data_IF_329744215169
#
_entry.id   IF_329744215169
#
_cell.length_a   1.000
_cell.length_b   1.000
_cell.length_c   1.000
_cell.angle_alpha   90.00
_cell.angle_beta   90.00
_cell.angle_gamma   90.00
#
_symmetry.space_group_name_H-M   'P 1'
#
loop_
_entity.id
_entity.type
_entity.pdbx_description
1 polymer ?
#
# COMPACT_ATOMS: atom_id res chain seq x y z
N UNK A 1 13.39 16.10 -11.49
CA UNK A 1 13.57 14.59 -11.17
C UNK A 1 12.04 13.81 -10.80
N UNK A 2 11.99 12.70 -10.71
CA UNK A 2 10.54 11.88 -11.85
C UNK A 2 9.87 11.44 -9.74
N UNK A 3 8.74 10.51 -10.17
CA UNK A 3 7.95 10.48 -9.27
C UNK A 3 8.24 8.51 -9.05
N UNK A 4 9.31 8.53 -9.57
CA UNK A 4 10.44 6.94 -9.78
C UNK A 4 11.93 7.10 -9.61
N UNK A 5 12.43 8.39 -9.21
CA UNK A 5 13.19 8.52 -8.65
C UNK A 5 14.28 7.59 -7.36
N UNK A 6 12.50 7.59 -6.56
CA UNK A 6 12.59 6.64 -5.32
C UNK A 6 11.86 5.62 -5.62
N UNK A 7 12.13 4.92 -6.40
CA UNK A 7 12.40 3.49 -6.15
C UNK A 7 13.15 2.98 -5.43
N UNK A 8 12.95 3.91 -4.03
CA UNK A 8 13.42 3.11 -2.93
C UNK A 8 12.24 1.88 -2.87
N UNK A 9 12.74 1.00 -3.56
CA UNK A 9 12.44 -0.58 -3.42
C UNK A 9 11.62 -0.67 -2.94
N UNK A 10 10.19 -0.84 -3.50
CA UNK A 10 8.62 -1.85 -3.21
C UNK A 10 9.53 -3.05 -2.68
N UNK A 11 10.75 -3.52 -3.32
CA UNK A 11 11.46 -4.80 -3.05
C UNK A 11 12.00 -4.65 -1.49
N UNK A 12 12.25 -3.20 -0.97
CA UNK A 12 12.33 -3.59 0.03
C UNK A 12 11.45 -3.03 0.95
N UNK A 13 10.78 -2.78 1.18
CA UNK A 13 9.00 -2.93 1.83
C UNK A 13 8.27 -4.55 1.46
N UNK A 14 8.60 -5.13 0.80
CA UNK A 14 8.14 -6.39 0.09
C UNK A 14 9.24 -7.42 0.67
N UNK A 15 9.88 -7.13 0.69
CA UNK A 15 11.43 -7.77 1.26
C UNK A 15 11.30 -8.35 2.50
N UNK A 16 10.59 -6.42 3.53
CA UNK A 16 10.44 -6.71 4.70
C UNK A 16 9.27 -7.31 5.04
N UNK A 17 8.14 -7.58 4.13
CA UNK A 17 6.79 -7.93 4.04
C UNK A 17 6.86 -9.75 3.93
N UNK A 18 7.63 -10.34 3.50
CA UNK A 18 8.18 -11.56 2.90
C UNK A 18 8.69 -12.49 4.17
N UNK A 19 9.68 -11.64 4.63
CA UNK A 19 10.25 -12.46 5.95
C UNK A 19 9.34 -12.86 6.78
N UNK A 20 8.74 -14.08 7.13
CA UNK A 20 7.69 -14.61 7.72
C UNK A 20 8.63 -15.27 9.56
N UNK A 21 9.31 -14.58 9.84
CA UNK A 21 9.92 -14.36 11.25
C UNK A 21 9.50 -13.71 12.67
N UNK A 22 9.08 -14.11 13.41
CA UNK A 22 8.10 -14.30 14.55
C UNK A 22 8.71 -12.74 15.14
N UNK A 23 9.62 -11.53 14.64
CA UNK A 23 10.24 -11.00 15.65
C UNK A 23 9.65 -9.49 14.94
N UNK A 24 9.05 -8.69 13.63
CA UNK A 24 9.33 -7.53 13.40
C UNK A 24 8.09 -6.94 12.52
N UNK A 25 7.44 -6.48 13.47
CA UNK A 25 6.50 -5.53 13.77
C UNK A 25 6.74 -4.16 13.41
N UNK A 26 8.04 -3.89 14.08
CA UNK A 26 8.77 -2.61 14.77
C UNK A 26 9.11 -1.83 13.01
N UNK A 27 10.02 -3.01 12.19
CA UNK A 27 10.43 -2.19 10.74
C UNK A 27 9.93 -2.09 9.81
N UNK A 28 8.70 -2.66 9.95
CA UNK A 28 7.59 -2.93 9.02
C UNK A 28 6.57 -0.93 9.54
N UNK A 29 6.85 -0.76 10.42
CA UNK A 29 5.75 0.51 10.54
C UNK A 29 6.50 1.54 10.44
N UNK A 30 7.84 1.75 10.94
CA UNK A 30 9.05 2.86 10.16
C UNK A 30 8.91 2.98 9.03
N UNK A 31 9.04 1.41 8.14
CA UNK A 31 9.35 1.59 6.72
C UNK A 31 8.20 2.43 6.37
N UNK A 32 6.49 1.88 6.55
CA UNK A 32 5.62 2.04 5.90
C UNK A 32 5.42 3.88 6.56
N UNK A 33 5.73 4.32 7.85
CA UNK A 33 5.76 5.72 7.51
C UNK A 33 6.98 6.68 7.03
N UNK A 34 7.73 6.17 6.65
CA UNK A 34 8.59 6.78 5.75
C UNK A 34 8.02 6.90 4.40
N UNK A 35 7.64 5.77 4.08
CA UNK A 35 7.03 6.02 2.52
C UNK A 35 5.62 6.62 2.67
N UNK A 36 4.80 6.96 3.59
CA UNK A 36 3.91 7.87 3.80
C UNK A 36 4.02 9.27 4.01
N UNK A 37 5.25 9.27 4.50
CA UNK A 37 6.00 10.47 4.49
C UNK A 37 6.51 11.08 3.82
N UNK A 38 7.21 10.44 2.30
CA UNK A 38 7.75 10.50 1.52
C UNK A 38 6.50 11.28 0.34
N UNK A 39 5.11 10.21 0.08
CA UNK A 39 4.43 10.28 -0.74
C UNK A 39 3.53 12.03 -0.15
N UNK A 40 3.07 12.10 1.01
CA UNK A 40 2.81 13.37 1.78
C UNK A 40 3.33 14.71 1.27
N UNK A 41 4.92 14.71 1.18
CA UNK A 41 5.99 15.66 0.93
C UNK A 41 5.72 15.76 -0.48
N UNK A 42 5.92 15.15 -1.62
CA UNK A 42 5.60 14.97 -2.86
C UNK A 42 4.35 15.62 -3.14
N UNK A 43 3.00 14.89 -2.80
CA UNK A 43 1.27 15.62 -2.36
C UNK A 43 1.66 17.09 -2.73
N UNK A 44 2.67 17.48 -1.53
CA UNK A 44 2.65 19.33 -0.79
C UNK A 44 3.05 19.78 -1.79
N UNK A 45 4.61 19.01 -2.47
CA UNK A 45 5.21 19.49 -3.68
C UNK A 45 4.03 20.21 -5.12
N UNK A 46 3.28 18.97 -5.39
CA UNK A 46 2.36 19.19 -6.24
C UNK A 46 1.22 20.40 -6.13
N UNK A 47 0.75 20.24 -4.84
CA UNK A 47 -0.07 20.97 -4.68
C UNK A 47 0.38 22.50 -5.00
N UNK A 48 1.88 22.99 -4.14
CA UNK A 48 2.43 23.82 -4.07
C UNK A 48 2.79 24.38 -5.68
N UNK A 49 3.17 23.61 -6.57
CA UNK A 49 3.64 24.34 -7.77
C UNK A 49 2.00 24.49 -8.90
N UNK A 50 1.01 23.28 -8.38
CA UNK A 50 -0.41 24.20 -9.17
C UNK A 50 -0.64 24.97 -7.91
N UNK A 51 -0.69 25.60 -7.12
CA UNK A 51 -1.13 26.70 -6.64
C UNK A 51 -0.40 28.18 -7.28
N UNK A 52 1.02 28.03 -7.47
CA UNK A 52 1.79 28.55 -7.86
C UNK A 52 1.23 28.88 -9.67
N UNK A 53 1.59 28.13 -10.31
CA UNK A 53 1.02 28.00 -11.80
C UNK A 53 -0.60 28.73 -11.66
N UNK A 54 -1.31 28.44 -11.17
CA UNK A 54 -2.77 29.25 -10.75
C UNK A 54 -2.72 30.51 -11.16
N UNK A 55 -1.84 31.12 -9.58
CA UNK A 55 -1.98 32.19 -8.97
C UNK A 55 -1.30 33.53 -10.93
N UNK A 56 -0.09 32.59 -11.13
CA UNK A 56 1.08 33.09 -12.40
C UNK A 56 -0.47 33.32 -13.16
N UNK A 57 -1.67 31.91 -13.85
CA UNK A 57 -2.20 32.46 -14.89
C UNK A 57 -3.54 33.40 -14.72
N UNK A 58 -3.96 33.55 -13.37
CA UNK A 58 -4.56 34.51 -12.76
C UNK A 58 -4.06 36.19 -12.93
N UNK A 59 -2.61 36.41 -12.79
CA UNK A 59 -1.55 37.82 -13.14
C UNK A 59 -1.34 37.96 -15.00
N UNK A 60 -1.44 36.40 -15.27
CA UNK A 60 -1.46 37.19 -16.88
C UNK A 60 -2.91 37.00 -17.51
N UNK A 61 -3.85 36.61 -16.94
CA UNK A 61 -4.82 37.07 -17.50
C UNK A 61 -5.26 38.68 -17.13
N UNK A 62 -5.10 38.86 -15.92
CA UNK A 62 -5.58 39.92 -15.72
C UNK A 62 -5.00 40.99 -16.63
N UNK A 63 -5.50 41.68 -16.91
CA UNK A 63 -4.97 42.76 -18.77
C UNK A 63 -4.87 43.98 -17.53
N UNK A 64 -3.69 45.04 -18.16
CA UNK A 64 -3.72 46.40 -17.53
C UNK A 64 -4.64 47.14 -18.24
N UNK A 65 -5.44 47.56 -16.71
CA UNK A 65 -6.27 48.73 -17.03
C UNK A 65 -5.61 50.42 -17.54
N UNK A 66 -5.55 50.68 -18.48
CA UNK A 66 -5.18 51.68 -19.02
C UNK A 66 -3.96 51.58 -19.61
N UNK A 67 -3.77 51.16 -20.58
CA UNK A 67 -2.27 51.47 -21.72
C UNK A 67 -2.59 52.17 -22.92
N UNK A 68 -2.19 53.51 -22.75
CA UNK A 68 -1.81 54.67 -23.86
C UNK A 68 -0.41 53.73 -24.91
N UNK A 69 -0.17 52.57 -24.56
CA UNK A 69 0.97 51.98 -25.23
C UNK A 69 0.31 52.03 -26.54
N UNK A 70 1.75 52.30 -27.62
CA UNK A 70 1.53 52.45 -28.71
C UNK A 70 2.01 50.85 -29.71
N UNK A 71 0.54 50.71 -30.57
CA UNK A 71 0.09 49.71 -31.00
C UNK A 71 0.84 48.05 -31.06
N UNK A 72 2.32 48.39 -31.65
CA UNK A 72 3.46 47.27 -31.49
C UNK A 72 3.72 46.60 -29.86
N UNK A 73 3.58 48.09 -29.07
CA UNK A 73 3.96 47.23 -27.72
C UNK A 73 2.33 47.00 -26.79
N UNK A 74 1.36 46.85 -27.43
CA UNK A 74 0.20 46.19 -26.87
C UNK A 74 0.19 44.79 -27.60
N UNK A 75 0.59 44.63 -28.90
CA UNK A 75 1.04 43.34 -29.32
C UNK A 75 1.74 42.41 -28.95
N UNK A 76 2.69 42.88 -28.45
CA UNK A 76 4.35 42.29 -28.14
C UNK A 76 3.19 41.83 -26.57
N UNK A 77 2.71 42.71 -25.62
CA UNK A 77 2.39 42.34 -24.90
C UNK A 77 1.35 41.62 -24.50
N UNK A 78 0.09 41.01 -25.26
CA UNK A 78 -0.75 40.24 -25.65
C UNK A 78 -0.49 39.04 -25.88
N UNK A 79 0.82 38.72 -27.35
CA UNK A 79 1.78 37.44 -27.44
C UNK A 79 2.19 37.18 -26.36
N UNK A 80 3.29 38.07 -25.29
CA UNK A 80 3.81 37.44 -24.09
C UNK A 80 2.64 37.37 -22.87
N UNK A 81 2.09 37.51 -22.81
CA UNK A 81 0.26 37.07 -21.99
C UNK A 81 -0.21 35.76 -22.53
N UNK A 82 -0.37 35.74 -23.71
CA UNK A 82 -0.77 34.92 -24.20
C UNK A 82 -0.23 33.24 -24.28
N UNK A 83 1.55 33.14 -24.41
CA UNK A 83 2.52 32.79 -24.18
C UNK A 83 2.56 32.13 -22.66
N UNK A 84 2.57 33.02 -21.84
CA UNK A 84 2.58 32.84 -20.16
C UNK A 84 0.96 31.40 -19.91
N UNK A 85 0.07 32.39 -20.07
CA UNK A 85 -1.42 31.09 -20.34
C UNK A 85 -0.80 30.39 -21.05
N UNK A 86 -0.38 29.81 -21.93
CA UNK A 86 -0.49 28.46 -22.14
C UNK A 86 1.24 28.01 -21.44
N UNK A 87 1.85 27.98 -20.71
CA UNK A 87 2.90 27.60 -20.62
C UNK A 87 2.38 26.92 -19.06
N UNK A 88 1.90 28.23 -18.09
CA UNK A 88 1.42 27.70 -17.46
C UNK A 88 0.22 27.08 -16.98
N UNK A 89 -0.73 26.54 -18.21
CA UNK A 89 -1.92 25.40 -18.00
C UNK A 89 -1.37 24.64 -18.59
N UNK A 90 -0.01 24.33 -19.29
CA UNK A 90 0.96 22.69 -19.62
C UNK A 90 1.63 22.19 -18.37
N UNK A 91 1.81 23.42 -17.75
CA UNK A 91 2.51 23.12 -16.56
C UNK A 91 1.20 22.65 -14.80
N UNK A 92 -0.07 23.30 -15.17
CA UNK A 92 -0.94 22.62 -14.65
C UNK A 92 -1.20 21.18 -14.99
N UNK A 93 -1.30 20.96 -16.47
CA UNK A 93 -1.74 19.80 -16.45
C UNK A 93 -0.99 18.75 -16.27
N UNK A 94 0.21 18.94 -16.49
CA UNK A 94 0.93 18.43 -15.75
C UNK A 94 1.38 17.83 -14.80
N UNK A 95 1.00 18.50 -14.05
CA UNK A 95 1.30 18.53 -12.13
C UNK A 95 -0.32 17.61 -11.81
N UNK A 96 -0.91 18.01 -12.36
CA UNK A 96 -2.23 17.43 -12.25
C UNK A 96 -2.31 15.70 -12.65
N UNK A 97 -1.54 15.58 -13.76
CA UNK A 97 -1.09 14.26 -14.03
C UNK A 97 -0.01 13.44 -13.21
N UNK A 98 0.68 14.14 -12.68
CA UNK A 98 1.43 13.61 -12.05
C UNK A 98 1.03 13.12 -10.36
N UNK A 99 0.07 13.94 -9.91
CA UNK A 99 -0.95 14.09 -9.07
C UNK A 99 -1.39 12.16 -9.38
N UNK A 100 -2.43 12.73 -10.19
CA UNK A 100 -3.17 11.06 -10.28
C UNK A 100 -2.05 9.95 -10.61
N UNK A 101 -1.01 10.04 -10.80
CA UNK A 101 -0.31 8.79 -11.13
C UNK A 101 0.08 8.63 -9.38
N UNK A 102 0.50 9.51 -8.72
CA UNK A 102 0.50 9.26 -7.23
C UNK A 102 -0.07 8.46 -6.65
N UNK A 103 -1.55 8.87 -6.80
CA UNK A 103 -2.81 8.32 -5.83
C UNK A 103 -3.01 6.43 -6.42
N UNK A 104 -2.60 6.29 -7.87
CA UNK A 104 -2.62 5.75 -8.55
C UNK A 104 -1.37 4.01 -8.16
N UNK A 105 -0.26 5.22 -7.73
CA UNK A 105 0.27 4.12 -6.69
C UNK A 105 0.13 4.32 -5.05
N UNK A 106 -0.26 5.16 -4.58
CA UNK A 106 -0.55 5.19 -3.13
C UNK A 106 -1.96 3.65 -2.79
N UNK A 107 -2.69 3.77 -4.20
CA UNK A 107 -4.04 2.55 -4.33
C UNK A 107 -3.07 0.91 -4.14
N UNK A 108 -2.10 1.15 -5.32
CA UNK A 108 -1.99 -0.16 -5.84
C UNK A 108 -1.05 -0.69 -4.24
N UNK A 109 0.15 0.08 -4.22
CA UNK A 109 0.70 -0.41 -2.52
C UNK A 109 -0.27 -0.72 -1.39
N UNK A 110 -1.30 -0.21 -1.56
CA UNK A 110 -2.24 -0.51 -0.40
C UNK A 110 -2.95 -1.68 -0.56
N UNK A 111 -3.38 -1.70 -2.08
CA UNK A 111 -3.61 -3.31 -2.40
C UNK A 111 -3.04 -4.12 -2.12
N UNK A 112 -1.73 -4.31 -2.24
CA UNK A 112 -0.41 -5.16 -2.14
C UNK A 112 -0.41 -5.76 -0.65
N UNK A 113 -0.54 -4.45 -0.28
CA UNK A 113 0.12 -4.89 1.48
C UNK A 113 -1.53 -5.43 2.26
N UNK A 114 -2.92 -5.09 1.84
CA UNK A 114 -4.12 -6.01 2.02
C UNK A 114 -3.70 -7.24 1.67
N UNK A 115 -3.70 -7.71 0.30
CA UNK A 115 -3.26 -9.12 0.28
C UNK A 115 -2.32 -9.81 0.75
N UNK A 116 -1.14 -9.10 0.68
CA UNK A 116 -0.64 -10.00 1.99
C UNK A 116 -0.78 -10.36 3.10
N UNK A 117 -1.10 -9.40 3.76
CA UNK A 117 -1.93 -9.65 5.29
C UNK A 117 -3.07 -10.61 5.43
N UNK A 118 -3.66 -10.61 4.05
CA UNK A 118 -4.37 -11.65 3.86
C UNK A 118 -3.90 -13.13 3.70
N UNK A 119 -2.97 -12.97 2.73
CA UNK A 119 -2.77 -14.36 2.54
C UNK A 119 -1.79 -14.98 3.37
N UNK A 120 -1.21 -13.91 4.49
CA UNK A 120 -0.31 -14.42 5.65
C UNK A 120 -1.49 -15.08 6.90
N UNK A 121 -2.25 -14.50 6.94
CA UNK A 121 -3.87 -14.86 7.61
C UNK A 121 -4.14 -16.50 6.85
N UNK A 122 -4.53 -16.27 6.07
CA UNK A 122 -4.96 -17.59 5.91
C UNK A 122 -3.81 -19.03 5.91
N UNK A 123 -2.50 -18.19 5.98
CA UNK A 123 -1.33 -19.70 5.79
C UNK A 123 -1.44 -19.83 7.33
N UNK A 124 -1.63 -18.72 8.41
CA UNK A 124 -2.17 -19.25 10.26
C UNK A 124 -2.78 -20.13 10.36
N UNK A 125 -4.28 -19.63 9.59
CA UNK A 125 -5.31 -20.57 9.57
C UNK A 125 -5.50 -22.07 8.90
N UNK A 126 -4.71 -22.04 8.03
CA UNK A 126 -4.51 -23.72 7.35
C UNK A 126 -3.30 -24.03 8.50
N UNK A 127 -2.21 -23.48 9.00
CA UNK A 127 -1.80 -23.92 10.03
C UNK A 127 -2.60 -24.48 11.80
N UNK A 128 -2.96 -23.78 12.10
CA UNK A 128 -4.10 -24.11 12.80
C UNK A 128 -4.87 -24.88 12.70
N UNK A 129 -5.54 -25.03 11.72
CA UNK A 129 -6.47 -25.83 11.14
C UNK A 129 -5.61 -27.73 11.19
N UNK A 130 -4.58 -27.96 10.62
CA UNK A 130 -3.70 -28.50 10.47
C UNK A 130 -3.67 -29.33 12.06
N UNK A 131 -2.96 -28.27 12.82
CA UNK A 131 -2.53 -28.65 14.08
C UNK A 131 -3.87 -29.17 15.42
N UNK A 132 -5.32 -28.53 15.10
CA UNK A 132 -5.81 -29.01 15.29
C UNK A 132 -6.19 -30.45 14.88
N UNK A 133 -6.33 -30.72 13.64
CA UNK A 133 -6.20 -32.20 13.09
C UNK A 133 -5.48 -33.40 13.64
N UNK A 134 -4.25 -32.91 14.06
CA UNK A 134 -3.14 -33.61 14.25
C UNK A 134 -3.78 -33.82 15.90
N UNK A 135 -4.13 -32.93 16.59
CA UNK A 135 -4.57 -33.19 18.00
C UNK A 135 -5.70 -34.00 18.21
N UNK A 136 -6.70 -33.51 17.27
CA UNK A 136 -7.69 -34.85 17.22
C UNK A 136 -7.79 -36.17 16.54
N UNK A 137 -6.56 -36.68 15.92
CA UNK A 137 -5.90 -37.69 15.37
C UNK A 137 -5.44 -38.14 16.58
N UNK A 138 -4.79 -37.84 17.27
CA UNK A 138 -3.70 -38.34 18.23
C UNK A 138 -4.52 -38.58 19.69
N UNK A 139 -5.46 -38.09 19.77
CA UNK A 139 -6.80 -38.05 20.58
C UNK A 139 -7.88 -39.77 19.91
N UNK A 140 -8.17 -39.83 18.94
CA UNK A 140 -8.38 -41.02 18.49
C UNK A 140 -7.53 -41.65 18.38
N UNK A 141 -6.44 -42.28 18.46
CA UNK A 141 -5.26 -42.50 18.38
C UNK A 141 -5.41 -43.23 19.87
N UNK A 142 -5.27 -42.12 20.95
CA UNK A 142 -5.49 -43.03 22.59
C UNK A 142 -6.59 -43.18 22.75
N UNK A 143 -7.76 -42.89 22.35
CA UNK A 143 -8.96 -43.53 22.66
C UNK A 143 -8.75 -45.12 22.28
N UNK A 144 -8.30 -45.30 21.18
CA UNK A 144 -8.36 -46.39 20.82
C UNK A 144 -7.55 -47.73 21.16
N UNK A 145 -6.30 -47.06 21.49
CA UNK A 145 -5.56 -48.40 22.07
C UNK A 145 -6.27 -48.26 23.92
N UNK A 146 -7.18 -47.41 24.35
CA UNK A 146 -7.76 -47.84 25.74
C UNK A 146 -8.81 -48.97 25.56
N UNK A 147 -9.67 -48.73 24.21
CA UNK A 147 -10.80 -49.30 23.80
C UNK A 147 -9.98 -50.90 23.96
N UNK A 148 -9.20 -51.39 23.73
CA UNK A 148 -8.04 -52.39 23.43
C UNK A 148 -7.96 -53.03 24.39
N UNK A 149 -7.21 -52.03 25.55
CA UNK A 149 -6.79 -52.68 26.43
C UNK A 149 -7.98 -52.87 27.55
N UNK A 150 -9.36 -52.59 27.51
CA UNK A 150 -10.48 -52.24 27.95
C UNK A 150 -11.17 -54.23 27.61
N UNK A 151 -11.18 -54.14 26.46
CA UNK A 151 -11.65 -54.99 25.62
C UNK A 151 -10.97 -56.59 26.27
N UNK A 152 -9.41 -56.28 26.07
CA UNK A 152 -8.49 -57.50 26.65
C UNK A 152 -9.15 -57.55 28.23
N UNK A 153 -9.15 -56.31 29.25
CA UNK A 153 -9.20 -56.63 30.10
C UNK A 153 -10.52 -57.77 30.53
N UNK A 154 -11.43 -56.88 30.18
CA UNK A 154 -12.67 -58.02 30.11
C UNK A 154 -12.82 -59.18 29.76
N UNK A 155 -11.93 -59.59 28.92
CA UNK A 155 -11.55 -60.99 28.19
C UNK A 155 -11.25 -61.75 29.36
N UNK A 156 -10.19 -61.28 29.81
CA UNK A 156 -9.58 -61.86 30.91
C UNK A 156 -10.28 -62.11 32.31
N UNK A 157 -11.32 -60.85 32.70
CA UNK A 157 -11.97 -61.60 33.57
C UNK A 157 -13.16 -62.28 33.52
N UNK A 158 -13.71 -62.13 32.34
CA UNK A 158 -14.88 -63.30 31.57
C UNK A 158 -14.23 -64.59 32.03
N UNK A 159 -12.86 -64.84 31.32
CA UNK A 159 -12.44 -66.44 31.71
C UNK A 159 -11.73 -66.59 32.86
N UNK A 160 -11.57 -65.82 33.97
CA UNK A 160 -11.33 -65.92 35.01
C UNK A 160 -12.52 -66.54 35.96
N UNK A 161 -13.76 -65.75 35.39
CA UNK A 161 -15.08 -66.18 35.73
C UNK A 161 -16.02 -67.33 35.37
N UNK A 162 -14.91 -67.98 34.67
CA UNK A 162 -15.64 -69.46 34.08
C UNK A 162 -14.33 -70.10 35.05
N UNK A 163 -13.71 -70.42 35.36
CA UNK A 163 -12.81 -71.59 36.42
C UNK A 163 -13.25 -71.88 37.59
#
# INVERSE_FOLDING_TARGET
>A
MSILTANMSTKDVLDGLGSGGKGEAFPRRKAMRRLQSSYNDEVNKLLSEMASNYQSLLEAAALPGDSTARAHDAETFHISAALRVKTHTEALVRAGRELLLLIAALKRDRCLAQSAAMNAAVDAARSSAANATQDASDSLDELASRVDELLASLETEYYVSME
#
